data_IF_818134604791
#
_entry.id   IF_818134604791
#
_cell.length_a   1.000
_cell.length_b   1.000
_cell.length_c   1.000
_cell.angle_alpha   90.00
_cell.angle_beta   90.00
_cell.angle_gamma   90.00
#
_symmetry.space_group_name_H-M   'P 1'
#
loop_
_entity.id
_entity.type
_entity.pdbx_description
1 polymer ?
#
# COMPACT_ATOMS: atom_id res chain seq x y z
N UNK A 1 -13.26 -17.07 8.84
CA UNK A 1 -12.88 -15.19 7.94
C UNK A 1 -11.79 -14.60 9.01
N UNK A 2 -10.66 -15.27 8.35
CA UNK A 2 -9.05 -14.70 8.86
C UNK A 2 -9.21 -13.24 8.12
N UNK A 3 -9.78 -11.97 8.76
CA UNK A 3 -9.69 -10.78 8.45
C UNK A 3 -8.12 -10.77 7.74
N UNK A 4 -8.77 -9.98 6.17
CA UNK A 4 -7.24 -9.19 6.00
C UNK A 4 -6.86 -8.99 7.00
N UNK A 5 -5.17 -8.56 7.38
CA UNK A 5 -4.96 -7.58 8.52
C UNK A 5 -6.08 -6.45 8.79
N UNK A 6 -6.17 -6.71 10.37
CA UNK A 6 -6.82 -5.04 10.92
C UNK A 6 -5.24 -4.50 10.91
N UNK A 7 -5.41 -3.60 9.75
CA UNK A 7 -4.06 -2.28 10.37
C UNK A 7 -5.07 -1.96 11.34
N UNK A 8 -4.45 -2.27 12.86
CA UNK A 8 -4.59 -1.83 13.88
C UNK A 8 -3.66 -0.83 14.49
N UNK A 9 -3.91 0.74 13.89
CA UNK A 9 -2.57 1.96 13.97
C UNK A 9 -2.85 1.80 15.62
N UNK A 10 -1.74 1.04 16.50
CA UNK A 10 -1.36 1.33 17.71
C UNK A 10 -0.53 2.51 17.67
N UNK A 11 -0.59 3.43 18.23
CA UNK A 11 -0.18 4.43 18.88
C UNK A 11 0.23 3.81 20.11
N UNK A 12 1.20 4.15 19.89
CA UNK A 12 2.47 3.60 20.97
C UNK A 12 2.63 4.51 22.30
N UNK A 13 1.91 4.03 23.03
CA UNK A 13 2.00 4.26 24.53
C UNK A 13 2.66 3.14 24.91
N UNK A 14 3.83 3.51 25.33
CA UNK A 14 5.04 2.74 26.05
C UNK A 14 4.35 1.22 27.36
N UNK A 15 5.78 0.08 27.45
CA UNK A 15 5.30 0.07 28.05
C UNK A 15 5.82 -1.85 27.86
N UNK A 16 7.02 -1.99 28.21
CA UNK A 16 7.63 -3.49 28.32
C UNK A 16 7.44 -4.32 29.45
N UNK A 17 7.15 -5.28 29.07
CA UNK A 17 7.19 -6.50 29.74
C UNK A 17 7.77 -7.55 28.64
N UNK A 18 8.36 -8.60 28.97
CA UNK A 18 9.14 -9.90 27.98
C UNK A 18 8.62 -11.10 28.86
N UNK A 19 7.92 -12.28 28.15
CA UNK A 19 7.62 -13.23 29.34
C UNK A 19 8.08 -14.51 28.24
N UNK A 20 9.34 -14.94 27.97
CA UNK A 20 9.31 -16.44 27.07
C UNK A 20 8.32 -17.71 27.86
N UNK A 21 7.59 -18.26 27.03
CA UNK A 21 7.40 -19.85 27.50
C UNK A 21 7.47 -20.75 26.62
N UNK A 22 8.25 -21.39 26.14
CA UNK A 22 8.81 -22.46 25.84
C UNK A 22 8.09 -23.60 25.81
N UNK A 23 7.52 -24.28 24.35
CA UNK A 23 7.10 -25.93 23.85
C UNK A 23 7.99 -26.56 22.95
N UNK A 24 7.87 -27.61 23.15
CA UNK A 24 8.73 -28.73 22.21
C UNK A 24 8.20 -29.25 20.99
N UNK A 25 9.52 -29.23 19.95
CA UNK A 25 9.44 -30.12 18.99
C UNK A 25 8.80 -31.61 19.13
N UNK A 26 7.64 -32.10 18.45
CA UNK A 26 7.92 -33.58 18.06
C UNK A 26 8.18 -33.82 16.60
N UNK A 27 9.24 -34.82 16.63
CA UNK A 27 8.54 -35.29 14.99
C UNK A 27 7.77 -36.46 14.86
N UNK A 28 7.37 -36.83 13.58
CA UNK A 28 6.65 -37.73 13.04
C UNK A 28 6.84 -37.65 11.09
N UNK A 29 7.66 -38.74 10.80
CA UNK A 29 7.34 -38.49 9.49
C UNK A 29 6.36 -39.50 8.35
N UNK A 30 5.61 -39.29 8.03
CA UNK A 30 5.16 -39.79 6.35
C UNK A 30 5.17 -39.42 5.39
N UNK A 31 5.51 -39.75 4.40
CA UNK A 31 5.64 -40.78 3.15
C UNK A 31 5.49 -39.34 2.18
N UNK A 32 5.77 -39.34 0.79
CA UNK A 32 5.63 -38.00 0.03
C UNK A 32 4.52 -38.14 -0.92
N UNK A 33 3.44 -37.25 -0.77
CA UNK A 33 2.61 -37.41 -1.64
C UNK A 33 2.86 -36.49 -2.44
N UNK A 34 2.07 -37.11 -3.76
CA UNK A 34 2.31 -36.41 -5.39
C UNK A 34 2.64 -34.81 -5.52
N UNK A 35 3.77 -34.93 -6.26
CA UNK A 35 3.99 -33.87 -6.87
C UNK A 35 2.71 -33.22 -7.54
N UNK A 36 2.11 -32.23 -7.17
CA UNK A 36 1.07 -31.61 -7.67
C UNK A 36 1.92 -30.76 -8.49
N UNK A 37 1.83 -31.03 -9.57
CA UNK A 37 2.24 -30.12 -10.98
C UNK A 37 0.70 -29.03 -10.78
N UNK A 38 1.26 -27.78 -10.57
CA UNK A 38 0.06 -26.69 -10.61
C UNK A 38 -0.28 -26.51 -11.84
N UNK A 39 -1.82 -26.86 -11.69
CA UNK A 39 -2.90 -26.70 -13.01
C UNK A 39 -2.63 -24.97 -12.97
N UNK A 40 -2.62 -24.64 -14.22
CA UNK A 40 -2.68 -22.90 -14.60
C UNK A 40 -4.18 -23.31 -14.56
N UNK A 41 -5.06 -22.66 -13.18
CA UNK A 41 -5.94 -22.50 -12.77
C UNK A 41 -6.06 -21.00 -13.04
N UNK A 42 -6.90 -20.19 -13.85
CA UNK A 42 -7.18 -19.20 -14.41
C UNK A 42 -8.47 -18.47 -13.27
N UNK A 43 -8.48 -19.28 -12.37
CA UNK A 43 -9.69 -18.53 -11.52
C UNK A 43 -8.78 -17.99 -10.23
N UNK A 44 -9.27 -17.34 -9.97
CA UNK A 44 -8.71 -16.14 -8.18
C UNK A 44 -8.81 -16.94 -7.40
N UNK A 45 -8.38 -17.19 -6.32
CA UNK A 45 -8.09 -17.45 -5.27
C UNK A 45 -8.77 -16.09 -4.16
N UNK A 46 -9.59 -16.94 -3.06
CA UNK A 46 -10.52 -15.39 -2.45
C UNK A 46 -9.53 -14.25 -2.13
N UNK A 47 -7.77 -14.74 -1.32
CA UNK A 47 -7.27 -13.45 -1.39
C UNK A 47 -6.73 -12.67 -2.80
N UNK A 48 -6.37 -13.27 -3.72
CA UNK A 48 -6.40 -12.25 -5.11
C UNK A 48 -7.54 -11.52 -5.56
N UNK A 49 -8.76 -11.89 -5.23
CA UNK A 49 -9.99 -10.91 -5.47
C UNK A 49 -10.36 -10.15 -4.20
N UNK A 50 -9.71 -10.07 -3.38
CA UNK A 50 -9.97 -9.12 -2.22
C UNK A 50 -8.92 -8.26 -2.01
N UNK A 51 -7.62 -8.73 -2.58
CA UNK A 51 -6.31 -7.89 -2.66
C UNK A 51 -6.94 -6.44 -3.73
N UNK A 52 -6.92 -7.00 -4.89
CA UNK A 52 -7.36 -6.21 -6.02
C UNK A 52 -8.74 -5.19 -5.90
N UNK A 53 -9.65 -5.51 -4.75
CA UNK A 53 -10.99 -5.01 -4.65
C UNK A 53 -10.18 -3.65 -3.48
N UNK A 54 -9.31 -4.17 -2.69
CA UNK A 54 -8.37 -3.24 -1.75
C UNK A 54 -7.83 -2.34 -2.48
N UNK A 55 -6.76 -2.70 -2.88
CA UNK A 55 -5.34 -1.89 -3.26
C UNK A 55 -6.39 -0.66 -4.33
N UNK A 56 -8.15 -0.74 -5.33
CA UNK A 56 -8.60 0.32 -6.14
C UNK A 56 -8.97 1.30 -5.31
N UNK A 57 -9.17 0.91 -3.77
CA UNK A 57 -9.89 2.21 -3.41
C UNK A 57 -8.62 3.09 -2.12
N UNK A 58 -7.63 1.75 -2.49
CA UNK A 58 -6.27 2.07 -1.39
C UNK A 58 -5.51 3.47 -2.49
N UNK A 59 -5.13 3.35 -3.65
CA UNK A 59 -5.08 4.08 -5.01
C UNK A 59 -5.53 5.11 -5.32
N UNK A 60 -7.51 4.67 -4.96
CA UNK A 60 -8.18 6.34 -4.84
C UNK A 60 -7.85 6.90 -3.40
N UNK A 61 -7.72 6.78 -2.68
CA UNK A 61 -7.36 7.38 -1.39
C UNK A 61 -5.89 8.08 -1.20
N UNK A 62 -4.82 7.68 -1.77
CA UNK A 62 -3.48 7.95 -2.14
C UNK A 62 -4.15 9.43 -2.91
N UNK A 63 -4.55 8.70 -3.90
CA UNK A 63 -4.82 10.52 -5.52
C UNK A 63 -5.72 11.37 -4.66
N UNK A 64 -6.87 10.91 -3.51
CA UNK A 64 -7.39 11.78 -3.49
C UNK A 64 -7.00 12.65 -2.12
N UNK A 65 -6.60 12.06 -1.37
CA UNK A 65 -5.38 12.82 -0.53
C UNK A 65 -4.46 14.00 -1.11
N UNK A 66 -3.86 13.28 -2.16
CA UNK A 66 -2.61 13.93 -2.92
C UNK A 66 -3.35 15.28 -3.94
N UNK A 67 -4.57 14.78 -3.92
CA UNK A 67 -5.22 16.19 -4.72
C UNK A 67 -5.88 16.94 -3.61
N UNK A 68 -5.95 17.02 -2.50
CA UNK A 68 -6.91 17.61 -1.74
C UNK A 68 -5.16 18.38 -1.11
N UNK A 69 -4.34 17.85 -1.22
CA UNK A 69 -3.09 18.32 -0.30
C UNK A 69 -2.42 19.75 -1.69
N UNK A 70 -2.67 19.03 -2.75
CA UNK A 70 -1.87 20.14 -4.15
C UNK A 70 -3.38 21.43 -4.08
N UNK A 71 -3.90 21.21 -3.72
CA UNK A 71 -5.76 22.35 -3.31
C UNK A 71 -5.28 22.91 -2.77
N UNK A 72 -4.41 22.68 -1.34
CA UNK A 72 -4.14 23.84 0.01
C UNK A 72 -2.83 23.95 -0.21
N UNK A 73 -1.66 23.66 -0.58
CA UNK A 73 -0.40 23.74 -0.52
C UNK A 73 0.07 24.08 -1.80
N UNK A 74 -0.25 23.94 -3.26
CA UNK A 74 0.19 23.96 -4.46
C UNK A 74 1.57 23.74 -4.93
N UNK A 75 2.16 22.36 -3.94
CA UNK A 75 3.03 21.47 -4.36
C UNK A 75 2.98 20.97 -5.27
N UNK A 76 3.76 20.98 -6.80
CA UNK A 76 3.94 20.39 -7.74
C UNK A 76 3.85 19.03 -7.67
N UNK A 77 4.77 18.37 -6.84
CA UNK A 77 4.72 16.90 -6.04
C UNK A 77 3.34 16.15 -5.68
N UNK A 78 2.23 16.58 -5.76
CA UNK A 78 1.20 16.37 -5.53
C UNK A 78 0.36 16.20 -6.55
N UNK A 79 0.82 17.21 -7.39
CA UNK A 79 -0.02 16.96 -8.58
C UNK A 79 0.45 16.29 -9.57
N UNK A 80 2.44 16.01 -9.82
CA UNK A 80 2.58 14.99 -10.27
C UNK A 80 1.90 13.16 -10.20
N UNK A 81 2.53 13.04 -8.61
CA UNK A 81 2.18 12.01 -7.85
C UNK A 81 0.60 11.78 -8.48
N UNK A 82 -0.13 12.60 -7.48
CA UNK A 82 -1.59 11.99 -7.94
C UNK A 82 -2.35 11.77 -9.76
N UNK A 83 -1.67 12.14 -9.99
CA UNK A 83 -1.26 11.81 -11.57
C UNK A 83 -1.31 10.35 -12.02
N UNK A 84 -0.07 9.95 -11.07
CA UNK A 84 0.67 8.37 -11.11
C UNK A 84 -0.55 7.93 -10.27
N UNK A 85 -1.08 7.93 -8.85
CA UNK A 85 -2.38 7.24 -8.20
C UNK A 85 -3.39 7.08 -9.42
N UNK A 86 -3.60 8.02 -10.64
CA UNK A 86 -4.89 8.14 -11.15
C UNK A 86 -4.61 6.36 -12.19
N UNK A 87 -3.04 6.41 -12.98
CA UNK A 87 -2.49 5.71 -13.45
C UNK A 87 -2.57 3.97 -12.82
N UNK A 88 -2.36 3.83 -11.63
CA UNK A 88 -2.22 2.61 -10.71
C UNK A 88 -3.90 2.46 -10.53
N UNK A 89 -4.68 3.12 -10.36
CA UNK A 89 -6.06 3.13 -10.41
C UNK A 89 -6.73 2.49 -11.76
N UNK A 90 -6.27 2.88 -12.52
CA UNK A 90 -6.62 2.20 -13.90
C UNK A 90 -6.16 1.30 -14.05
N UNK A 91 -5.04 0.72 -13.34
CA UNK A 91 -4.20 -0.45 -13.84
C UNK A 91 -5.03 -1.91 -13.29
N UNK A 92 -5.44 -1.19 -11.89
CA UNK A 92 -6.82 -2.09 -10.72
C UNK A 92 -8.11 -2.50 -11.30
N UNK A 93 -8.42 -1.29 -12.57
CA UNK A 93 -9.97 -1.28 -12.84
C UNK A 93 -9.57 -2.48 -14.03
N UNK A 94 -8.51 -2.69 -14.45
CA UNK A 94 -8.53 -3.50 -16.08
C UNK A 94 -8.23 -5.16 -15.24
N UNK A 95 -7.87 -5.14 -14.22
CA UNK A 95 -7.75 -6.45 -13.30
C UNK A 95 -9.27 -6.45 -12.85
N UNK A 96 -9.94 -5.86 -12.22
CA UNK A 96 -11.10 -5.71 -11.70
C UNK A 96 -12.48 -6.21 -12.76
N UNK A 97 -12.11 -5.60 -14.12
CA UNK A 97 -13.09 -5.94 -15.51
C UNK A 97 -12.14 -7.41 -16.10
N UNK A 98 -11.01 -7.84 -16.09
CA UNK A 98 -10.95 -8.90 -16.57
C UNK A 98 -11.39 -10.42 -16.03
N UNK A 99 -11.15 -10.04 -14.55
CA UNK A 99 -11.73 -11.15 -13.66
C UNK A 99 -12.91 -10.84 -12.87
N UNK A 100 -13.78 -10.16 -13.33
CA UNK A 100 -15.25 -10.05 -13.54
C UNK A 100 -15.35 -9.68 -12.27
N UNK A 101 -14.97 -8.81 -11.50
CA UNK A 101 -15.15 -8.10 -10.10
C UNK A 101 -15.86 -6.75 -9.93
N UNK A 102 -16.34 -6.54 -9.35
CA UNK A 102 -17.14 -5.22 -8.90
C UNK A 102 -16.10 -4.35 -9.01
N UNK A 103 -16.01 -3.16 -9.21
CA UNK A 103 -15.11 -1.67 -8.68
C UNK A 103 -16.03 -1.73 -7.56
N UNK A 104 -15.72 -1.29 -6.25
CA UNK A 104 -15.80 -0.28 -5.20
C UNK A 104 -15.59 1.07 -5.65
N UNK A 105 -15.27 1.66 -6.40
CA UNK A 105 -15.27 2.95 -6.35
C UNK A 105 -16.56 3.66 -6.89
N UNK A 106 -17.19 2.94 -8.11
CA UNK A 106 -18.16 3.29 -8.56
C UNK A 106 -17.82 4.98 -8.91
N UNK A 107 -19.64 5.27 -8.56
CA UNK A 107 -19.62 6.80 -8.67
C UNK A 107 -19.44 8.03 -7.57
N UNK A 108 -18.55 7.14 -7.00
CA UNK A 108 -17.65 7.43 -5.54
C UNK A 108 -17.35 8.88 -5.93
N UNK A 109 -17.57 9.89 -5.72
CA UNK A 109 -16.89 11.32 -5.59
C UNK A 109 -15.21 11.20 -4.93
N UNK A 110 -14.39 12.49 -4.85
CA UNK A 110 -13.19 12.75 -4.43
C UNK A 110 -13.88 12.35 -2.70
N UNK A 111 -12.74 11.58 -2.11
CA UNK A 111 -13.09 11.60 -0.73
C UNK A 111 -14.24 10.45 -0.11
N UNK A 112 -14.47 10.12 -0.98
CA UNK A 112 -15.46 9.28 -0.48
C UNK A 112 -15.47 7.60 -0.91
N UNK A 113 -15.12 6.49 -0.04
CA UNK A 113 -15.24 5.85 -0.21
C UNK A 113 -16.09 4.08 0.24
N UNK A 114 -16.48 3.27 -0.28
CA UNK A 114 -16.70 1.64 -0.03
C UNK A 114 -16.43 1.40 1.47
N UNK A 115 -15.06 0.93 1.80
CA UNK A 115 -14.50 0.29 2.57
C UNK A 115 -14.25 1.20 3.84
N UNK A 116 -14.90 1.31 4.71
CA UNK A 116 -14.75 2.40 6.15
C UNK A 116 -13.59 2.26 7.02
N UNK A 117 -12.57 1.41 6.74
CA UNK A 117 -11.35 1.63 7.11
C UNK A 117 -10.35 3.05 6.13
N UNK A 118 -10.49 2.63 5.12
CA UNK A 118 -9.90 3.51 4.14
C UNK A 118 -10.44 5.09 3.97
N UNK A 119 -12.04 4.66 4.01
CA UNK A 119 -12.28 6.23 4.64
C UNK A 119 -12.11 7.06 5.60
N UNK A 120 -11.75 6.02 6.56
CA UNK A 120 -11.09 6.82 8.38
C UNK A 120 -9.59 6.93 7.71
N UNK A 121 -8.72 6.31 7.10
CA UNK A 121 -7.58 6.74 6.63
C UNK A 121 -7.14 7.64 6.00
N UNK A 122 -7.96 8.05 5.19
CA UNK A 122 -8.37 9.13 4.24
C UNK A 122 -8.75 10.57 5.36
N UNK A 123 -9.40 10.70 6.13
CA UNK A 123 -10.09 11.36 6.62
C UNK A 123 -8.82 11.86 7.87
N UNK A 124 -8.37 10.66 8.50
CA UNK A 124 -6.77 11.21 8.98
C UNK A 124 -5.59 11.84 8.40
N UNK A 125 -5.58 11.45 7.27
CA UNK A 125 -4.28 12.38 6.59
C UNK A 125 -5.11 13.27 5.68
N UNK A 126 -5.94 13.67 5.88
CA UNK A 126 -6.03 15.31 5.08
C UNK A 126 -6.15 16.14 6.10
N UNK A 127 -6.82 15.41 7.67
CA UNK A 127 -6.87 16.45 8.90
C UNK A 127 -5.26 16.56 9.19
N UNK A 128 -4.27 15.22 9.47
CA UNK A 128 -2.66 15.47 9.44
C UNK A 128 -2.01 16.92 8.18
N UNK A 129 -2.34 16.49 6.96
CA UNK A 129 -1.86 17.02 5.97
C UNK A 129 -1.84 18.53 6.14
N UNK A 130 -3.44 18.94 6.61
CA UNK A 130 -4.13 20.09 6.71
C UNK A 130 -3.58 20.79 8.10
N UNK A 131 -2.32 20.51 8.97
CA UNK A 131 -1.86 20.84 9.61
C UNK A 131 -0.77 21.77 9.32
N UNK A 132 -0.33 21.60 8.78
CA UNK A 132 1.47 21.84 8.34
C UNK A 132 1.67 21.68 6.68
N UNK A 133 2.29 22.78 6.27
CA UNK A 133 3.27 22.15 4.79
C UNK A 133 4.10 20.88 5.23
N UNK A 134 4.71 20.59 6.34
CA UNK A 134 5.78 19.68 6.50
C UNK A 134 4.52 18.39 6.59
N UNK A 135 3.41 17.91 7.68
CA UNK A 135 2.66 17.42 7.55
C UNK A 135 2.45 16.88 6.64
N UNK A 136 1.99 17.81 5.20
CA UNK A 136 1.37 16.82 4.40
C UNK A 136 2.04 16.27 3.87
N UNK A 137 3.74 16.41 3.24
CA UNK A 137 4.56 15.89 2.65
C UNK A 137 4.89 14.51 4.27
N UNK A 138 4.11 14.70 5.14
CA UNK A 138 4.52 13.48 5.72
C UNK A 138 3.45 12.35 6.00
N UNK A 139 2.49 13.43 5.65
CA UNK A 139 0.86 12.38 4.89
C UNK A 139 1.90 11.95 3.79
N UNK A 140 1.93 12.22 2.46
CA UNK A 140 2.21 11.35 1.58
C UNK A 140 3.36 10.42 1.99
N UNK A 141 4.43 10.34 2.80
CA UNK A 141 5.78 9.08 2.91
C UNK A 141 4.62 8.22 4.30
N UNK A 142 3.71 8.65 4.62
CA UNK A 142 3.09 7.30 5.20
C UNK A 142 1.82 6.44 3.99
N UNK A 143 1.49 7.50 3.12
CA UNK A 143 0.51 6.42 2.25
C UNK A 143 1.33 6.04 1.43
N UNK A 144 2.93 5.76 0.78
CA UNK A 144 3.56 5.63 0.38
C UNK A 144 4.38 4.40 0.99
N UNK A 145 4.75 4.73 2.26
CA UNK A 145 5.19 3.91 3.39
C UNK A 145 4.10 2.37 3.43
N UNK A 146 2.86 2.56 3.79
CA UNK A 146 1.74 1.71 4.19
C UNK A 146 1.55 1.18 2.62
N UNK A 147 1.52 1.41 1.30
CA UNK A 147 0.76 1.22 -0.04
C UNK A 147 2.20 0.17 -0.20
N UNK A 148 3.52 0.50 0.00
CA UNK A 148 4.65 -0.32 -0.30
C UNK A 148 4.91 -2.01 0.49
N UNK A 149 4.30 -1.60 1.73
CA UNK A 149 3.69 -2.87 2.91
C UNK A 149 2.91 -3.50 2.25
N UNK A 150 1.47 -3.15 1.70
CA UNK A 150 0.52 -3.55 1.23
C UNK A 150 1.14 -4.84 -0.03
N UNK A 151 1.37 -4.02 -0.93
CA UNK A 151 1.94 -4.10 -2.02
C UNK A 151 2.69 -5.88 -1.88
N UNK A 152 3.86 -5.66 -1.14
CA UNK A 152 5.13 -6.59 -0.45
C UNK A 152 3.97 -8.08 -0.07
N UNK A 153 3.35 -7.79 0.74
CA UNK A 153 2.37 -8.81 1.59
C UNK A 153 1.58 -9.01 0.57
N UNK A 154 0.87 -8.62 -0.16
CA UNK A 154 0.27 -9.30 -1.27
C UNK A 154 0.87 -9.92 -2.49
N UNK A 155 2.03 -9.58 -2.78
CA UNK A 155 3.28 -10.37 -3.94
C UNK A 155 3.56 -11.81 -3.06
N UNK A 156 3.26 -11.86 -1.88
CA UNK A 156 4.03 -13.11 -1.51
C UNK A 156 2.86 -14.26 -1.70
N UNK A 157 1.78 -13.72 -1.57
CA UNK A 157 0.76 -14.68 -1.69
C UNK A 157 -0.32 -14.96 -3.76
N UNK A 158 0.03 -14.17 -3.83
CA UNK A 158 -0.91 -14.06 -5.09
C UNK A 158 -0.16 -14.52 -6.40
N UNK A 159 -0.48 -15.68 -7.03
CA UNK A 159 0.04 -16.99 -8.21
C UNK A 159 -0.54 -16.74 -9.70
N UNK A 160 -1.35 -15.11 -9.54
CA UNK A 160 -1.52 -15.27 -10.62
C UNK A 160 -0.01 -13.82 -11.47
N UNK A 161 0.36 -14.31 -12.68
CA UNK A 161 1.41 -13.51 -12.92
C UNK A 161 0.95 -12.24 -13.97
N UNK A 162 -0.14 -12.10 -14.43
CA UNK A 162 -0.25 -10.59 -14.62
C UNK A 162 -0.81 -9.63 -13.21
N UNK A 163 -1.35 -10.31 -12.03
CA UNK A 163 -1.60 -9.50 -10.69
C UNK A 163 -0.58 -9.10 -10.73
N UNK A 164 0.71 -10.06 -10.65
CA UNK A 164 2.09 -9.39 -10.30
C UNK A 164 2.34 -8.54 -10.85
N UNK A 165 2.56 -8.85 -12.22
CA UNK A 165 2.97 -7.19 -13.04
C UNK A 165 2.46 -6.26 -12.61
N UNK A 166 1.17 -6.36 -12.48
CA UNK A 166 0.84 -5.05 -12.29
C UNK A 166 0.93 -4.17 -10.98
N UNK A 167 0.92 -5.28 -9.83
CA UNK A 167 1.53 -5.10 -8.47
C UNK A 167 2.80 -4.84 -8.06
N UNK A 168 3.75 -5.56 -8.90
CA UNK A 168 5.00 -4.77 -9.24
C UNK A 168 5.49 -3.56 -9.55
N UNK A 169 4.48 -3.26 -10.82
CA UNK A 169 4.90 -1.91 -11.23
C UNK A 169 4.26 -0.89 -10.38
N UNK A 170 3.28 -1.36 -9.53
CA UNK A 170 2.89 0.20 -8.45
C UNK A 170 3.82 -0.37 -7.36
N UNK A 171 3.89 -0.98 -6.91
CA UNK A 171 5.23 -1.20 -6.01
C UNK A 171 6.66 -0.33 -6.35
N UNK A 172 7.05 -0.69 -7.47
CA UNK A 172 7.87 0.56 -8.02
C UNK A 172 7.93 1.90 -7.98
N UNK A 173 6.39 2.12 -8.58
CA UNK A 173 5.95 3.42 -8.66
C UNK A 173 6.03 4.15 -7.03
N UNK A 174 5.60 2.92 -6.18
CA UNK A 174 5.25 3.77 -4.76
C UNK A 174 6.55 4.29 -4.11
N UNK A 175 7.60 3.21 -4.93
CA UNK A 175 9.32 3.62 -4.07
C UNK A 175 9.09 4.71 -4.51
N UNK A 176 8.77 5.14 -5.59
CA UNK A 176 9.57 6.25 -6.78
C UNK A 176 9.03 7.49 -5.68
N UNK A 177 7.90 7.64 -5.59
CA UNK A 177 7.16 8.38 -4.93
C UNK A 177 7.67 8.71 -3.62
N UNK A 178 7.85 8.03 -2.59
CA UNK A 178 8.46 7.66 -1.36
C UNK A 178 9.79 8.64 -1.30
N UNK A 179 10.42 8.40 -2.49
CA UNK A 179 11.77 9.09 -2.81
C UNK A 179 11.52 10.55 -3.05
N UNK A 180 10.61 10.94 -4.04
CA UNK A 180 9.97 12.14 -3.97
C UNK A 180 9.11 12.86 -2.97
N UNK A 181 8.54 12.56 -2.05
CA UNK A 181 8.43 12.59 -1.08
C UNK A 181 9.86 13.01 0.64
N UNK A 182 10.36 12.10 0.52
CA UNK A 182 11.65 12.06 1.00
C UNK A 182 12.33 13.67 1.17
N UNK A 183 12.46 13.93 -0.50
CA UNK A 183 13.38 14.94 -1.05
C UNK A 183 12.49 16.17 -0.60
N UNK A 184 11.05 16.31 -0.94
CA UNK A 184 10.70 17.41 -0.70
C UNK A 184 10.94 17.64 1.43
N UNK A 185 10.39 16.61 1.72
CA UNK A 185 10.76 16.42 3.40
C UNK A 185 11.91 16.97 3.57
N UNK A 186 13.10 16.50 3.29
CA UNK A 186 14.90 17.26 3.66
C UNK A 186 15.05 18.63 2.99
N UNK A 187 14.49 19.14 1.92
CA UNK A 187 14.59 20.58 1.75
C UNK A 187 13.79 21.35 2.82
N UNK A 188 12.92 20.84 3.75
CA UNK A 188 12.15 21.30 4.79
C UNK A 188 12.73 20.89 6.35
N UNK A 189 14.01 20.16 6.16
CA UNK A 189 14.76 20.18 7.59
C UNK A 189 13.76 19.04 8.52
N UNK A 190 12.82 18.43 7.66
CA UNK A 190 11.88 17.03 8.45
C UNK A 190 12.25 16.31 8.87
N UNK A 191 11.72 15.27 9.34
CA UNK A 191 12.45 13.60 9.22
C UNK A 191 11.11 12.65 9.87
N UNK A 192 11.19 11.61 8.89
CA UNK A 192 10.10 10.54 9.16
C UNK A 192 10.68 9.18 9.16
N UNK A 193 9.73 8.92 10.25
CA UNK A 193 9.80 7.12 10.82
C UNK A 193 8.78 6.54 10.38
N UNK A 194 9.49 5.43 9.37
CA UNK A 194 8.48 4.77 8.92
C UNK A 194 7.53 3.89 9.97
N UNK A 195 6.19 3.74 9.53
CA UNK A 195 5.47 3.24 10.40
C UNK A 195 4.68 1.76 9.86
N UNK A 196 5.14 1.46 8.83
CA UNK A 196 4.83 0.25 8.30
C UNK A 196 5.82 -0.75 7.65
N UNK A 197 7.09 0.13 7.27
CA UNK A 197 8.38 -0.49 6.55
C UNK A 197 8.93 -0.34 7.74
N UNK A 198 10.35 -1.27 7.79
CA UNK A 198 11.46 -1.44 8.71
C UNK A 198 12.23 0.44 8.66
N UNK A 199 12.61 0.54 9.30
CA UNK A 199 13.69 1.80 9.28
C UNK A 199 15.04 1.46 7.99
N UNK A 200 15.43 0.12 8.55
CA UNK A 200 16.26 -0.08 7.12
C UNK A 200 15.53 -0.34 6.18
N UNK A 201 14.66 -0.76 5.43
CA UNK A 201 13.93 -1.37 4.37
C UNK A 201 13.94 0.46 3.62
N UNK A 202 12.78 1.16 4.53
CA UNK A 202 13.11 2.71 4.36
C UNK A 202 14.00 3.33 3.76
N UNK A 203 15.10 3.17 4.69
CA UNK A 203 16.18 3.79 4.36
C UNK A 203 17.06 3.30 2.79
N UNK A 204 17.01 2.21 3.01
CA UNK A 204 17.10 1.53 1.51
C UNK A 204 16.63 1.84 0.24
N UNK A 205 15.59 2.07 0.21
CA UNK A 205 14.62 2.94 -1.17
C UNK A 205 15.23 4.29 -0.85
N UNK A 206 14.76 5.17 0.57
CA UNK A 206 15.12 6.64 -0.10
C UNK A 206 16.54 7.03 -0.24
N UNK A 207 17.73 6.19 0.01
CA UNK A 207 18.92 6.36 -0.20
C UNK A 207 19.62 5.78 -1.17
N UNK A 208 18.40 5.03 -2.31
CA UNK A 208 18.76 4.55 -3.88
C UNK A 208 18.34 5.62 -4.67
N UNK A 209 18.83 5.35 -6.10
CA UNK A 209 18.40 5.89 -7.24
C UNK A 209 16.88 5.70 -7.62
N UNK A 210 16.07 6.65 -8.23
CA UNK A 210 15.19 6.45 -8.76
C UNK A 210 14.78 5.22 -9.62
N UNK A 211 13.55 4.55 -9.62
CA UNK A 211 13.97 3.20 -10.46
C UNK A 211 13.07 3.38 -11.88
N UNK A 212 13.54 3.24 -12.73
CA UNK A 212 13.08 3.11 -14.21
C UNK A 212 12.03 2.38 -14.60
N UNK A 213 11.15 2.84 -15.34
CA UNK A 213 10.16 1.91 -16.05
C UNK A 213 8.77 2.23 -15.65
N UNK A 214 7.77 2.09 -17.12
CA UNK A 214 6.36 2.88 -16.81
C UNK A 214 5.67 1.60 -16.15
N UNK A 215 4.33 2.77 -15.82
CA UNK A 215 3.45 1.79 -15.45
C UNK A 215 2.64 1.14 -15.70
#
# INVERSE_FOLDING_TARGET
MKKLIPILILIATGGSIFSFASCKKEKNNVTPAGTSQPANSTALTPFEKETIVYTREEEKMARDVYMAMLAKWNINTFSNISASEQKHMDAIQTLLTAYNLADPVGNNGPGVFTNMEIQKLYNDLVAKGNASETDAIIAGLTIEDMDIYDLQEALKQIQQQDIKTVYGNLLRASRNHMREFYTQLQNRGGTYIPQFLTQQEYNNIVNSPKEQGGH
#
